data_IF_167145349435
#
_entry.id   IF_167145349435
#
_cell.length_a   1.000
_cell.length_b   1.000
_cell.length_c   1.000
_cell.angle_alpha   90.00
_cell.angle_beta   90.00
_cell.angle_gamma   90.00
#
_symmetry.space_group_name_H-M   'P 1'
#
loop_
_entity.id
_entity.type
_entity.pdbx_description
1 polymer ?
#
# COMPACT_ATOMS: atom_id res chain seq x y z
N UNK A 1 -6.40 -1.76 -9.80
CA UNK A 1 -4.89 -1.96 -10.18
C UNK A 1 -4.36 -1.23 -8.69
N UNK A 2 -3.61 -2.29 -8.31
CA UNK A 2 -2.82 -1.75 -6.57
C UNK A 2 -1.10 -2.02 -6.80
N UNK A 3 -0.01 -0.99 -6.92
CA UNK A 3 0.74 -1.58 -7.01
C UNK A 3 1.52 -1.34 -5.52
N UNK A 4 1.99 -2.16 -4.86
CA UNK A 4 2.40 -2.40 -3.21
C UNK A 4 4.16 -2.61 -3.15
N UNK A 5 4.58 -2.46 -2.25
CA UNK A 5 5.77 -1.79 -1.56
C UNK A 5 6.30 -3.34 -1.57
N UNK A 6 7.61 -3.08 -1.67
CA UNK A 6 8.74 -4.60 -2.07
C UNK A 6 8.43 -5.19 -0.52
N UNK A 7 8.45 -6.65 -0.98
CA UNK A 7 8.19 -7.27 0.18
C UNK A 7 7.07 -7.42 0.79
N UNK A 8 5.85 -6.60 -0.04
CA UNK A 8 4.54 -6.39 0.48
C UNK A 8 3.67 -7.92 0.06
N UNK A 9 3.19 -8.62 1.05
CA UNK A 9 1.91 -9.53 0.89
C UNK A 9 0.30 -9.15 0.82
N UNK A 10 -0.20 -9.55 0.04
CA UNK A 10 -1.01 -9.53 -0.47
C UNK A 10 -2.33 -11.23 0.52
N UNK A 11 -2.48 -10.41 1.55
CA UNK A 11 -3.96 -10.83 2.87
C UNK A 11 -4.94 -11.75 1.95
N UNK A 12 -5.54 -10.70 1.72
CA UNK A 12 -6.78 -11.29 0.86
C UNK A 12 -7.35 -9.59 -0.13
N UNK A 13 -8.10 -9.86 -1.06
CA UNK A 13 -9.35 -8.97 -1.63
C UNK A 13 -10.62 -9.14 -1.71
N UNK A 14 -11.48 -8.30 -1.41
CA UNK A 14 -12.87 -8.27 -1.42
C UNK A 14 -13.27 -7.30 -2.23
N UNK A 15 -14.51 -7.33 -2.58
CA UNK A 15 -15.21 -6.63 -3.81
C UNK A 15 -16.24 -6.57 -3.48
N UNK A 16 -17.24 -5.39 -3.02
CA UNK A 16 -18.33 -5.55 -2.22
C UNK A 16 -18.71 -6.40 -0.88
N UNK A 17 -17.74 -6.63 -0.07
CA UNK A 17 -17.17 -7.42 1.06
C UNK A 17 -17.31 -8.77 0.66
N UNK A 18 -17.12 -9.52 -0.54
CA UNK A 18 -17.07 -10.59 -1.21
C UNK A 18 -15.62 -11.22 -1.43
N UNK A 19 -15.24 -12.00 -1.24
CA UNK A 19 -13.59 -12.52 -1.48
C UNK A 19 -13.28 -13.25 -2.80
N UNK A 20 -12.69 -11.83 -3.77
CA UNK A 20 -12.48 -12.28 -5.22
C UNK A 20 -10.66 -12.42 -5.51
N UNK A 21 -10.46 -13.46 -6.59
CA UNK A 21 -9.22 -13.96 -6.64
C UNK A 21 -8.74 -12.35 -7.60
N UNK A 22 -7.21 -11.92 -7.19
CA UNK A 22 -6.36 -11.14 -7.70
C UNK A 22 -5.33 -11.99 -8.37
N UNK A 23 -5.48 -11.26 -9.69
CA UNK A 23 -3.89 -11.46 -10.49
C UNK A 23 -2.55 -10.76 -9.68
N UNK A 24 -1.74 -11.31 -9.65
CA UNK A 24 -0.31 -11.06 -8.77
C UNK A 24 0.64 -10.66 -10.00
N UNK A 25 1.13 -9.59 -10.27
CA UNK A 25 2.14 -9.23 -11.32
C UNK A 25 3.73 -8.88 -10.41
N UNK A 26 4.70 -8.71 -11.32
CA UNK A 26 6.03 -7.87 -10.42
C UNK A 26 6.57 -6.69 -11.59
N UNK A 27 6.23 -5.55 -10.86
CA UNK A 27 7.02 -4.27 -11.51
C UNK A 27 7.95 -3.55 -11.16
N UNK A 28 8.84 -3.85 -11.72
CA UNK A 28 10.13 -2.95 -10.97
C UNK A 28 10.65 -3.61 -9.62
N UNK A 29 10.50 -4.87 -9.54
CA UNK A 29 10.55 -5.79 -8.50
C UNK A 29 9.90 -5.23 -7.08
N UNK A 30 8.11 -5.00 -7.33
CA UNK A 30 7.57 -4.32 -6.52
C UNK A 30 6.27 -5.52 -6.78
N UNK A 31 5.61 -6.09 -6.01
CA UNK A 31 4.26 -6.71 -6.12
C UNK A 31 3.15 -5.87 -6.68
N UNK A 32 2.40 -6.05 -7.83
CA UNK A 32 1.31 -5.78 -8.15
C UNK A 32 0.32 -6.58 -8.17
N UNK A 33 -1.07 -5.84 -7.42
CA UNK A 33 -2.16 -6.84 -7.81
C UNK A 33 -3.86 -6.25 -8.63
N UNK A 34 -3.99 -7.08 -9.26
CA UNK A 34 -4.78 -6.54 -10.08
C UNK A 34 -6.38 -7.64 -10.53
N UNK A 35 -7.31 -6.80 -10.35
CA UNK A 35 -9.11 -7.87 -10.53
C UNK A 35 -9.50 -6.92 -11.53
N UNK A 36 -10.53 -7.98 -12.13
CA UNK A 36 -11.04 -7.36 -13.10
C UNK A 36 -12.67 -7.17 -12.36
N UNK A 37 -13.03 -6.32 -12.10
CA UNK A 37 -14.68 -6.11 -11.74
C UNK A 37 -15.63 -5.53 -12.67
N UNK A 38 -16.88 -5.62 -12.81
CA UNK A 38 -17.46 -5.28 -13.75
C UNK A 38 -18.83 -4.25 -12.40
N UNK A 39 -18.91 -2.95 -13.19
CA UNK A 39 -19.65 -1.89 -12.20
C UNK A 39 -20.97 -1.71 -13.11
N UNK A 40 -22.05 -2.39 -12.31
CA UNK A 40 -23.00 -1.73 -13.19
C UNK A 40 -23.51 -0.23 -13.16
N UNK A 41 -24.38 0.11 -14.01
CA UNK A 41 -24.51 1.54 -14.38
C UNK A 41 -25.47 2.16 -13.03
N UNK A 42 -24.86 3.05 -12.25
CA UNK A 42 -25.78 3.79 -11.13
C UNK A 42 -25.11 2.97 -9.91
N UNK A 43 -24.74 1.85 -10.25
CA UNK A 43 -23.89 1.51 -8.86
C UNK A 43 -22.45 1.91 -8.38
N UNK A 44 -22.31 1.83 -7.38
CA UNK A 44 -20.98 2.18 -6.67
C UNK A 44 -20.01 0.42 -5.64
N UNK A 45 -19.33 0.00 -5.90
CA UNK A 45 -18.57 -0.70 -5.41
C UNK A 45 -17.65 -0.41 -4.47
N UNK A 46 -17.40 -1.48 -3.48
CA UNK A 46 -16.29 -0.69 -2.41
C UNK A 46 -15.08 -1.97 -3.17
N UNK A 47 -14.03 -2.02 -3.06
CA UNK A 47 -12.63 -2.37 -3.40
C UNK A 47 -11.75 -2.40 -2.54
N UNK A 48 -11.42 -3.85 -1.47
CA UNK A 48 -10.92 -3.90 -0.14
C UNK A 48 -9.59 -4.29 -0.63
N UNK A 49 -8.53 -3.90 -0.29
CA UNK A 49 -7.20 -4.86 -0.31
C UNK A 49 -6.55 -4.52 1.03
N UNK A 50 -6.53 -6.17 1.89
CA UNK A 50 -5.96 -6.64 2.47
C UNK A 50 -4.70 -6.80 2.61
N UNK A 51 -3.20 -5.30 2.94
CA UNK A 51 -1.70 -6.11 2.63
C UNK A 51 -1.28 -6.33 3.79
N UNK A 52 -0.43 -6.67 3.94
CA UNK A 52 1.04 -6.79 5.10
C UNK A 52 2.31 -6.22 4.38
N UNK A 53 2.41 -4.95 4.49
CA UNK A 53 3.77 -4.67 4.56
C UNK A 53 4.86 -4.66 5.15
N UNK A 54 6.01 -5.03 4.51
CA UNK A 54 7.32 -4.73 5.83
C UNK A 54 7.38 -3.71 6.04
N UNK A 55 8.13 -4.53 7.54
CA UNK A 55 8.47 -2.98 8.20
C UNK A 55 9.77 -3.30 8.26
N UNK A 56 10.36 -1.49 7.92
CA UNK A 56 12.18 -1.50 8.27
C UNK A 56 12.27 -1.03 9.67
N UNK A 57 13.06 -2.28 10.40
CA UNK A 57 13.58 -2.14 11.67
C UNK A 57 14.35 -0.63 11.93
N UNK A 58 14.79 0.13 13.04
CA UNK A 58 15.42 1.20 13.64
C UNK A 58 14.42 2.31 13.79
N UNK A 59 15.22 3.46 13.68
CA UNK A 59 14.87 4.78 13.83
C UNK A 59 14.29 5.03 12.47
N UNK A 60 12.60 6.06 13.09
CA UNK A 60 11.95 6.50 11.72
C UNK A 60 12.90 7.54 11.21
N UNK A 61 12.47 7.42 9.84
CA UNK A 61 13.52 8.46 9.05
C UNK A 61 12.70 9.05 7.92
N UNK A 62 12.52 10.51 8.10
CA UNK A 62 11.61 11.26 7.37
C UNK A 62 12.71 12.49 6.65
N UNK A 63 12.45 12.28 5.47
CA UNK A 63 13.32 12.79 4.63
C UNK A 63 12.12 14.19 4.52
N UNK A 64 13.44 15.34 5.04
CA UNK A 64 13.63 16.70 4.75
C UNK A 64 13.69 17.13 3.61
N UNK A 65 12.66 17.34 2.75
CA UNK A 65 13.24 18.57 1.64
C UNK A 65 13.79 19.65 1.97
N UNK A 66 14.89 19.66 1.15
CA UNK A 66 15.96 21.06 1.36
C UNK A 66 14.68 21.84 1.03
N UNK A 67 14.86 22.91 1.72
CA UNK A 67 14.20 24.54 2.13
C UNK A 67 15.03 25.32 1.56
N UNK A 68 14.90 26.45 1.60
CA UNK A 68 16.32 27.70 1.67
C UNK A 68 16.82 27.67 3.07
N UNK A 69 15.86 27.28 4.28
CA UNK A 69 16.05 27.38 5.35
C UNK A 69 16.36 25.91 6.13
N UNK A 70 17.28 25.85 6.74
CA UNK A 70 17.68 24.26 8.14
C UNK A 70 16.49 24.12 8.97
N UNK A 71 16.10 23.18 8.29
CA UNK A 71 14.52 22.90 9.35
C UNK A 71 15.13 21.44 10.51
N UNK A 72 14.80 21.44 11.29
CA UNK A 72 14.85 19.94 12.33
C UNK A 72 13.25 19.22 12.74
N UNK A 73 12.91 18.38 11.64
CA UNK A 73 11.51 18.09 12.48
C UNK A 73 11.89 17.06 13.69
N UNK A 74 10.53 17.13 14.11
CA UNK A 74 10.15 16.80 15.43
C UNK A 74 9.59 15.56 15.17
N UNK A 75 10.34 14.28 15.05
CA UNK A 75 9.32 13.21 14.79
C UNK A 75 8.97 12.17 15.92
N UNK A 76 7.64 12.09 15.97
CA UNK A 76 6.58 11.86 17.12
C UNK A 76 6.32 10.53 17.02
N UNK A 77 6.59 9.31 16.42
CA UNK A 77 6.57 7.94 15.49
C UNK A 77 7.68 7.04 16.10
N UNK A 78 7.11 5.60 16.82
CA UNK A 78 7.80 5.11 18.00
C UNK A 78 8.90 3.90 16.68
N UNK A 79 9.88 3.61 16.99
CA UNK A 79 10.75 2.60 16.55
C UNK A 79 9.82 1.54 15.93
N UNK A 80 10.28 1.53 14.59
CA UNK A 80 9.35 -0.16 14.33
C UNK A 80 10.73 -1.34 14.79
N UNK A 81 10.16 -2.14 15.25
CA UNK A 81 10.69 -3.65 15.70
C UNK A 81 11.29 -4.41 14.57
#
# INVERSE_FOLDING_TARGET
RLLATKGSKLMSVTSNGERTPAITQVENGRPSFEIQVAIPPGQSGELAFRLREPSSPGEPKVPVQPLLDNVSPRVSVPACP
#
